data_IF_705555907194
#
_entry.id   IF_705555907194
#
_cell.length_a   1.000
_cell.length_b   1.000
_cell.length_c   1.000
_cell.angle_alpha   90.00
_cell.angle_beta   90.00
_cell.angle_gamma   90.00
#
_symmetry.space_group_name_H-M   'P 1'
#
loop_
_entity.id
_entity.type
_entity.pdbx_description
1 polymer ?
#
# COMPACT_ATOMS: atom_id res chain seq x y z
N UNK A 1 18.55 -39.66 8.31
CA UNK A 1 17.15 -39.70 8.39
C UNK A 1 17.20 -38.55 7.91
N UNK A 2 17.60 -37.86 6.35
CA UNK A 2 16.66 -36.26 5.99
C UNK A 2 15.17 -36.05 6.64
N UNK A 3 15.54 -34.41 6.88
CA UNK A 3 14.09 -34.10 7.51
C UNK A 3 13.68 -33.22 6.55
N UNK A 4 12.46 -34.14 5.49
CA UNK A 4 11.90 -33.59 4.53
C UNK A 4 10.61 -32.35 5.39
N UNK A 5 11.18 -31.18 5.32
CA UNK A 5 10.49 -29.97 5.58
C UNK A 5 9.66 -29.30 4.32
N UNK A 6 9.56 -29.61 3.05
CA UNK A 6 8.92 -28.96 2.33
C UNK A 6 7.44 -28.77 2.66
N UNK A 7 7.10 -27.89 3.63
CA UNK A 7 5.54 -27.93 3.75
C UNK A 7 5.20 -26.96 2.53
N UNK A 8 4.45 -27.49 1.24
CA UNK A 8 4.41 -26.41 0.01
C UNK A 8 2.91 -26.03 0.85
N UNK A 9 2.83 -24.92 0.49
CA UNK A 9 1.95 -24.29 0.98
C UNK A 9 0.39 -24.22 -0.15
N UNK A 10 0.01 -25.29 0.36
CA UNK A 10 -1.64 -25.91 -0.38
C UNK A 10 -2.05 -24.97 -0.88
N UNK A 11 -2.48 -24.55 -2.20
CA UNK A 11 -3.31 -23.56 -2.77
C UNK A 11 -4.51 -23.71 -2.43
N UNK A 12 -5.43 -22.39 -2.06
CA UNK A 12 -6.10 -22.51 -1.13
C UNK A 12 -7.38 -22.84 -2.40
N UNK A 13 -8.55 -23.69 -1.81
CA UNK A 13 -9.49 -23.92 -2.87
C UNK A 13 -10.99 -22.23 -2.36
N UNK A 14 -11.50 -22.80 -3.27
CA UNK A 14 -12.68 -21.48 -3.46
C UNK A 14 -13.69 -21.57 -1.89
N UNK A 15 -13.76 -22.88 -1.36
CA UNK A 15 -14.62 -22.71 -0.15
C UNK A 15 -13.54 -22.11 1.45
N UNK A 16 -12.26 -22.12 1.14
CA UNK A 16 -11.63 -21.65 2.13
C UNK A 16 -11.44 -20.35 2.05
N UNK A 17 -11.42 -19.60 0.49
CA UNK A 17 -11.20 -18.50 -0.07
C UNK A 17 -12.95 -17.67 0.58
N UNK A 18 -14.21 -18.55 0.55
CA UNK A 18 -15.04 -18.15 0.66
C UNK A 18 -15.24 -17.67 2.73
N UNK A 19 -15.00 -18.80 3.47
CA UNK A 19 -14.82 -18.29 4.60
C UNK A 19 -13.86 -17.31 5.16
N UNK A 20 -12.41 -17.00 4.21
CA UNK A 20 -11.51 -16.32 4.64
C UNK A 20 -12.15 -14.97 4.97
N UNK A 21 -12.72 -14.93 3.42
CA UNK A 21 -13.52 -13.08 2.92
C UNK A 21 -14.56 -12.72 4.02
N UNK A 22 -15.47 -13.94 4.72
CA UNK A 22 -15.99 -13.50 5.72
C UNK A 22 -15.19 -13.07 7.24
N UNK A 23 -14.16 -13.95 7.26
CA UNK A 23 -13.27 -13.77 8.77
C UNK A 23 -13.01 -12.38 8.35
N UNK A 24 -12.27 -12.08 7.71
CA UNK A 24 -11.86 -10.92 7.29
C UNK A 24 -12.61 -9.54 7.29
N UNK A 25 -13.90 -10.29 6.16
CA UNK A 25 -15.17 -8.74 6.49
C UNK A 25 -15.62 -8.64 7.71
N UNK A 26 -15.54 -9.65 8.67
CA UNK A 26 -15.98 -9.33 10.24
C UNK A 26 -14.68 -8.39 11.25
N UNK A 27 -13.77 -8.98 10.70
CA UNK A 27 -12.60 -8.10 11.18
C UNK A 27 -12.47 -6.75 11.16
N UNK A 28 -12.74 -6.28 9.49
CA UNK A 28 -12.84 -4.94 8.91
C UNK A 28 -14.23 -4.44 10.16
N UNK A 29 -15.21 -4.99 9.98
CA UNK A 29 -16.39 -4.51 10.80
C UNK A 29 -16.14 -4.26 12.07
N UNK A 30 -15.11 -5.08 12.79
CA UNK A 30 -15.16 -5.08 14.24
C UNK A 30 -14.03 -3.78 14.67
N UNK A 31 -13.37 -3.53 13.59
CA UNK A 31 -11.98 -3.16 13.65
C UNK A 31 -12.64 -1.30 13.29
N UNK A 32 -14.02 -1.07 12.84
CA UNK A 32 -14.93 0.13 12.35
C UNK A 32 -14.25 0.34 10.76
N UNK A 33 -13.42 -0.47 10.33
CA UNK A 33 -12.91 -0.11 9.22
C UNK A 33 -13.51 -0.24 7.76
N UNK A 34 -15.07 -0.78 8.24
CA UNK A 34 -16.32 -0.40 7.48
C UNK A 34 -17.29 -0.41 8.19
N UNK A 35 -18.66 -0.03 7.51
CA UNK A 35 -19.67 0.26 8.65
C UNK A 35 -21.11 0.20 7.45
N UNK A 36 -21.92 -0.60 8.02
CA UNK A 36 -23.38 -0.73 7.48
C UNK A 36 -22.88 -1.60 6.09
N UNK A 37 -23.43 -1.65 5.05
CA UNK A 37 -23.54 -1.82 3.74
C UNK A 37 -21.70 -1.57 2.88
N UNK A 38 -20.83 -0.67 3.35
CA UNK A 38 -19.49 -0.25 2.98
C UNK A 38 -18.44 -1.25 3.33
N UNK A 39 -17.39 -0.93 2.15
CA UNK A 39 -16.11 -1.76 2.09
C UNK A 39 -16.59 -2.81 0.97
N UNK A 40 -15.83 -3.72 0.44
CA UNK A 40 -15.30 -4.74 -0.42
C UNK A 40 -14.33 -5.10 -0.49
N UNK A 41 -14.44 -6.67 -0.73
CA UNK A 41 -13.49 -7.37 -0.36
C UNK A 41 -13.25 -8.47 -1.34
N UNK A 42 -12.32 -8.48 -2.13
CA UNK A 42 -12.39 -9.49 -3.36
C UNK A 42 -11.09 -10.35 -3.38
N UNK A 43 -11.11 -11.80 -3.59
CA UNK A 43 -9.82 -12.39 -4.15
C UNK A 43 -10.09 -13.23 -5.56
N UNK A 44 -8.85 -13.45 -6.30
CA UNK A 44 -8.46 -14.13 -7.42
C UNK A 44 -8.60 -15.87 -7.47
N UNK A 45 -9.46 -16.61 -7.64
CA UNK A 45 -9.72 -17.81 -7.55
C UNK A 45 -8.92 -18.49 -8.73
N UNK A 46 -8.72 -17.40 -9.75
CA UNK A 46 -8.03 -18.73 -11.24
C UNK A 46 -7.86 -17.46 -12.16
N UNK A 47 -7.01 -17.26 -13.24
CA UNK A 47 -6.89 -16.88 -14.12
C UNK A 47 -8.05 -15.46 -14.28
N UNK A 48 -9.07 -16.66 -14.69
CA UNK A 48 -10.33 -16.04 -14.85
C UNK A 48 -11.44 -15.24 -13.90
N UNK A 49 -11.32 -15.85 -13.22
CA UNK A 49 -12.42 -16.06 -11.81
C UNK A 49 -12.05 -15.09 -10.82
N UNK A 50 -12.78 -13.83 -10.46
CA UNK A 50 -12.47 -13.48 -8.77
C UNK A 50 -13.98 -13.77 -7.90
N UNK A 51 -13.77 -14.04 -6.62
CA UNK A 51 -14.68 -14.06 -5.77
C UNK A 51 -14.81 -12.70 -4.68
N UNK A 52 -15.69 -12.14 -4.87
CA UNK A 52 -15.99 -11.22 -4.35
C UNK A 52 -17.34 -10.80 -3.22
N UNK A 53 -16.56 -9.90 -2.35
CA UNK A 53 -18.02 -9.34 -1.10
C UNK A 53 -19.35 -8.48 -2.17
N UNK A 54 -20.73 -9.17 -2.12
CA UNK A 54 -21.51 -8.51 -2.87
C UNK A 54 -22.04 -7.07 -1.91
N UNK A 55 -22.63 -6.28 -2.80
CA UNK A 55 -23.30 -4.82 -2.43
C UNK A 55 -23.88 -4.99 -1.70
N UNK A 56 -24.13 -3.60 -1.15
CA UNK A 56 -25.29 -3.36 0.30
C UNK A 56 -25.61 -4.88 1.57
N UNK A 57 -24.49 -5.48 1.49
CA UNK A 57 -24.46 -5.89 2.81
C UNK A 57 -23.36 -5.79 3.94
N UNK A 58 -23.91 -6.10 5.22
CA UNK A 58 -22.87 -5.64 6.30
C UNK A 58 -21.75 -6.84 6.39
N UNK A 59 -20.64 -6.76 5.82
CA UNK A 59 -19.45 -7.63 5.46
C UNK A 59 -19.09 -8.48 7.09
N UNK A 60 -19.46 -7.75 7.87
CA UNK A 60 -19.26 -8.16 9.75
C UNK A 60 -20.80 -9.64 10.10
N UNK A 61 -21.78 -9.95 8.76
CA UNK A 61 -22.54 -10.59 9.00
C UNK A 61 -22.41 -11.37 7.86
N UNK A 62 -21.85 -12.00 6.82
CA UNK A 62 -21.89 -12.40 5.61
C UNK A 62 -21.25 -14.17 6.14
N UNK A 63 -22.20 -14.73 5.02
CA UNK A 63 -21.85 -15.90 4.99
C UNK A 63 -21.58 -16.33 4.28
N UNK A 64 -20.67 -17.24 3.68
CA UNK A 64 -20.07 -17.81 2.49
C UNK A 64 -20.81 -18.17 1.60
N UNK A 65 -22.59 -18.26 1.21
CA UNK A 65 -23.45 -18.28 0.75
C UNK A 65 -23.76 -16.91 -0.16
N UNK A 66 -23.30 -15.93 0.57
CA UNK A 66 -23.85 -14.63 0.21
C UNK A 66 -22.59 -13.96 -0.99
N UNK A 67 -21.35 -14.65 -1.12
CA UNK A 67 -20.45 -14.02 -1.56
C UNK A 67 -20.50 -14.93 -3.12
N UNK A 68 -20.18 -13.92 -4.10
CA UNK A 68 -20.41 -13.70 -5.74
C UNK A 68 -18.96 -14.17 -6.37
N UNK A 69 -19.52 -14.66 -7.34
CA UNK A 69 -18.04 -14.99 -8.40
C UNK A 69 -18.67 -13.88 -9.54
N UNK A 70 -17.33 -13.22 -9.29
CA UNK A 70 -17.59 -12.72 -11.25
C UNK A 70 -15.84 -13.12 -12.45
N UNK A 71 -16.48 -12.77 -13.45
CA UNK A 71 -15.29 -12.79 -14.47
C UNK A 71 -14.43 -11.67 -14.48
N UNK A 72 -12.75 -11.41 -15.11
CA UNK A 72 -12.71 -10.09 -15.44
C UNK A 72 -13.25 -9.44 -15.94
N UNK A 73 -14.02 -8.99 -16.55
CA UNK A 73 -14.82 -8.05 -17.19
C UNK A 73 -15.85 -7.83 -16.53
N UNK A 74 -16.16 -8.34 -15.19
CA UNK A 74 -16.83 -7.57 -14.17
C UNK A 74 -18.38 -8.34 -14.26
N UNK A 75 -18.93 -9.50 -14.95
CA UNK A 75 -19.85 -10.58 -15.52
C UNK A 75 -20.15 -11.51 -14.29
N UNK A 76 -21.51 -11.41 -13.59
CA UNK A 76 -21.49 -11.96 -13.22
C UNK A 76 -21.42 -13.46 -13.05
N UNK A 77 -20.90 -14.82 -12.65
CA UNK A 77 -21.08 -15.86 -13.20
C UNK A 77 -21.77 -17.08 -11.87
N UNK A 78 -21.60 -16.87 -10.64
CA UNK A 78 -22.11 -17.31 -9.47
C UNK A 78 -22.48 -16.61 -8.35
N UNK A 79 -23.40 -17.31 -7.62
CA UNK A 79 -24.11 -16.34 -6.54
C UNK A 79 -25.84 -16.02 -6.99
N UNK A 80 -26.25 -15.51 -5.71
CA UNK A 80 -27.87 -14.87 -5.91
C UNK A 80 -27.76 -13.25 -6.11
N UNK A 81 -26.49 -12.85 -4.99
CA UNK A 81 -26.33 -11.33 -4.91
C UNK A 81 -26.11 -10.63 -5.96
N UNK A 82 -26.32 -9.28 -5.75
CA UNK A 82 -25.53 -8.66 -6.74
C UNK A 82 -24.27 -8.58 -6.60
N UNK A 83 -23.21 -8.16 -7.56
CA UNK A 83 -21.59 -8.00 -7.42
C UNK A 83 -21.57 -6.01 -6.69
N UNK A 84 -20.45 -5.91 -6.50
CA UNK A 84 -20.19 -4.81 -5.62
C UNK A 84 -20.10 -3.60 -6.99
N UNK A 85 -20.39 -2.72 -6.87
CA UNK A 85 -20.99 -1.22 -8.00
C UNK A 85 -19.14 -0.72 -8.10
N UNK A 86 -18.28 -1.01 -7.24
CA UNK A 86 -17.02 -0.80 -6.81
C UNK A 86 -16.35 -1.50 -7.77
N UNK A 87 -16.49 -3.39 -8.00
CA UNK A 87 -15.93 -4.39 -8.54
C UNK A 87 -14.88 -4.04 -9.61
N UNK A 88 -15.21 -2.70 -10.40
CA UNK A 88 -14.24 -2.23 -11.37
C UNK A 88 -13.08 -1.70 -10.73
N UNK A 89 -13.23 -1.24 -9.49
CA UNK A 89 -11.29 -0.76 -8.67
C UNK A 89 -10.52 -2.21 -9.01
N UNK A 90 -11.47 -3.33 -8.02
CA UNK A 90 -10.53 -4.16 -7.88
C UNK A 90 -10.04 -4.97 -9.29
N UNK A 91 -11.01 -5.55 -10.25
CA UNK A 91 -10.64 -5.56 -11.94
C UNK A 91 -9.38 -4.67 -11.98
N UNK A 92 -9.20 -3.73 -11.92
CA UNK A 92 -8.08 -2.80 -12.19
C UNK A 92 -7.03 -3.38 -11.64
N UNK A 93 -6.57 -3.37 -10.61
CA UNK A 93 -5.42 -4.49 -9.60
C UNK A 93 -4.94 -5.52 -10.07
N UNK A 94 -6.51 -6.02 -10.87
CA UNK A 94 -6.33 -7.88 -11.15
C UNK A 94 -5.92 -7.49 -12.44
N UNK A 95 -6.09 -6.30 -13.10
CA UNK A 95 -5.52 -6.42 -15.02
C UNK A 95 -4.06 -6.12 -14.94
N UNK A 96 -4.13 -4.80 -14.25
CA UNK A 96 -2.59 -4.50 -14.15
C UNK A 96 -1.23 -5.01 -13.46
N UNK A 97 -1.82 -5.75 -12.24
CA UNK A 97 -0.72 -6.34 -11.52
C UNK A 97 -1.11 -8.07 -11.33
N UNK A 98 -0.73 -8.66 -11.88
CA UNK A 98 -0.54 -10.02 -11.96
C UNK A 98 0.17 -11.25 -10.52
N UNK A 99 0.60 -10.43 -9.66
CA UNK A 99 1.20 -10.72 -8.44
C UNK A 99 0.29 -10.26 -7.50
N UNK A 100 -1.05 -9.59 -7.75
CA UNK A 100 -1.98 -9.23 -6.87
C UNK A 100 -2.89 -10.58 -7.08
N UNK A 101 -3.46 -11.12 -5.90
CA UNK A 101 -4.40 -12.01 -5.11
C UNK A 101 -5.55 -11.59 -4.79
N UNK A 102 -5.22 -10.40 -4.40
CA UNK A 102 -6.13 -9.79 -3.17
C UNK A 102 -6.51 -8.43 -3.29
N UNK A 103 -7.50 -7.73 -2.90
CA UNK A 103 -7.77 -6.21 -3.04
C UNK A 103 -9.48 -6.00 -1.88
N UNK A 104 -8.56 -5.54 -0.68
CA UNK A 104 -9.43 -4.91 0.25
C UNK A 104 -9.39 -3.40 -0.52
N UNK A 105 -10.56 -3.06 -0.01
CA UNK A 105 -11.14 -1.99 0.26
C UNK A 105 -12.34 -1.50 1.65
N UNK A 106 -11.71 -0.38 2.08
CA UNK A 106 -12.72 0.28 3.19
C UNK A 106 -12.98 1.96 3.87
N UNK A 107 -13.05 2.67 4.82
CA UNK A 107 -13.09 3.51 5.34
C UNK A 107 -12.43 3.78 6.65
N UNK A 108 -11.87 3.06 7.03
CA UNK A 108 -11.09 3.46 8.12
C UNK A 108 -10.60 4.92 8.22
N UNK A 109 -11.51 5.13 9.89
CA UNK A 109 -11.72 6.58 10.35
C UNK A 109 -10.66 7.82 10.44
N UNK A 110 -9.66 7.17 10.53
CA UNK A 110 -8.80 8.32 10.69
C UNK A 110 -8.25 8.33 9.24
N UNK A 111 -7.84 7.21 8.37
CA UNK A 111 -7.04 7.57 6.93
C UNK A 111 -7.81 8.07 6.10
N UNK A 112 -9.16 8.14 6.42
CA UNK A 112 -10.21 8.47 5.33
C UNK A 112 -10.47 10.26 6.02
N UNK A 113 -10.54 10.26 7.25
CA UNK A 113 -10.24 11.92 7.72
C UNK A 113 -8.92 12.62 6.61
N UNK A 114 -7.94 11.64 6.74
CA UNK A 114 -6.92 12.66 5.90
C UNK A 114 -7.13 12.66 4.55
N UNK A 115 -7.60 11.83 3.67
CA UNK A 115 -8.37 11.65 2.35
C UNK A 115 -9.15 12.83 1.97
N UNK A 116 -10.18 13.11 2.95
CA UNK A 116 -11.09 14.18 3.15
C UNK A 116 -10.46 15.33 3.53
N UNK A 117 -9.43 15.72 4.10
CA UNK A 117 -8.60 16.95 4.27
C UNK A 117 -7.80 16.79 2.94
N UNK A 118 -8.13 16.04 1.74
CA UNK A 118 -7.04 16.39 0.76
C UNK A 118 -5.42 15.69 0.94
N UNK A 119 -4.88 15.18 2.07
CA UNK A 119 -3.86 14.99 2.54
C UNK A 119 -3.54 13.34 2.17
N UNK A 120 -2.57 13.30 1.68
CA UNK A 120 -2.11 11.60 1.35
C UNK A 120 -0.87 11.08 2.90
N UNK A 121 -0.35 9.89 3.06
CA UNK A 121 0.19 9.59 4.11
C UNK A 121 1.85 9.40 3.63
N UNK A 122 2.43 10.21 3.42
CA UNK A 122 3.51 10.53 2.53
C UNK A 122 4.94 11.04 2.53
N UNK A 123 4.30 10.99 4.27
CA UNK A 123 5.63 11.92 4.69
C UNK A 123 6.90 10.01 5.55
N UNK A 124 7.85 10.24 6.03
CA UNK A 124 8.57 8.94 6.17
C UNK A 124 8.51 8.95 8.08
N UNK A 125 7.59 8.98 8.84
CA UNK A 125 7.45 9.13 9.92
C UNK A 125 7.69 7.48 10.61
N UNK A 126 7.61 6.59 10.23
CA UNK A 126 7.80 5.10 10.79
C UNK A 126 8.52 4.02 9.91
N UNK A 127 9.61 3.39 10.67
CA UNK A 127 10.46 2.66 10.21
C UNK A 127 9.74 1.34 9.30
N UNK A 128 8.83 0.83 10.16
CA UNK A 128 7.71 -0.16 9.20
C UNK A 128 7.12 0.32 8.30
N UNK A 129 6.70 0.97 8.47
CA UNK A 129 5.86 2.07 7.10
C UNK A 129 6.71 1.78 5.63
N UNK A 130 7.50 2.86 5.84
CA UNK A 130 8.56 2.78 4.89
C UNK A 130 9.11 1.62 4.19
N UNK A 131 9.33 0.87 5.49
CA UNK A 131 10.04 -0.56 4.61
C UNK A 131 8.71 -1.56 3.84
N UNK A 132 7.26 -1.19 4.49
CA UNK A 132 6.39 -2.39 4.24
C UNK A 132 5.43 -1.28 2.94
N UNK A 133 5.03 -0.17 3.21
CA UNK A 133 4.12 0.22 2.15
C UNK A 133 5.26 1.71 1.09
N UNK A 134 6.39 1.66 1.73
CA UNK A 134 6.59 3.92 1.23
C UNK A 134 6.03 4.40 1.48
N UNK A 135 4.79 4.96 0.80
CA UNK A 135 3.78 5.98 0.94
C UNK A 135 2.96 5.65 0.44
N UNK A 136 1.85 6.16 1.00
CA UNK A 136 0.43 6.08 0.76
C UNK A 136 -0.45 7.50 0.11
N UNK A 137 0.04 7.41 -0.99
CA UNK A 137 -0.69 8.43 -1.88
C UNK A 137 -1.71 8.85 -1.84
N UNK A 138 -2.35 9.92 -2.04
CA UNK A 138 -3.89 10.65 -2.18
C UNK A 138 -4.16 10.43 -3.59
N UNK A 139 -5.03 9.88 -4.14
CA UNK A 139 -5.66 9.46 -5.42
C UNK A 139 -6.97 10.71 -5.37
N UNK A 140 -7.01 11.73 -6.65
CA UNK A 140 -8.04 12.58 -6.84
C UNK A 140 -9.38 11.78 -6.92
N UNK A 141 -10.32 12.74 -6.77
CA UNK A 141 -12.03 12.38 -6.26
C UNK A 141 -12.05 11.62 -7.38
N UNK A 142 -12.64 10.98 -7.61
CA UNK A 142 -13.53 10.60 -8.66
C UNK A 142 -15.01 9.60 -8.26
N UNK A 143 -15.99 9.83 -8.75
CA UNK A 143 -17.35 8.92 -8.21
C UNK A 143 -17.25 7.22 -8.05
N UNK A 144 -17.49 6.75 -6.95
CA UNK A 144 -17.39 5.41 -6.84
C UNK A 144 -18.35 5.03 -7.77
N UNK A 145 -18.12 3.21 -8.25
CA UNK A 145 -18.76 2.47 -9.03
C UNK A 145 -18.81 3.49 -10.57
N UNK A 146 -18.03 3.93 -11.09
CA UNK A 146 -18.04 4.68 -12.05
C UNK A 146 -16.52 4.15 -12.99
N UNK A 147 -16.80 4.48 -13.91
CA UNK A 147 -15.36 4.19 -15.15
C UNK A 147 -14.61 4.89 -14.35
N UNK A 148 -14.35 6.37 -14.15
CA UNK A 148 -13.73 7.74 -13.82
C UNK A 148 -13.01 6.99 -12.86
N UNK A 149 -13.40 6.26 -11.51
CA UNK A 149 -12.48 5.75 -10.11
C UNK A 149 -11.65 5.08 -10.98
N UNK A 150 -11.44 3.82 -11.97
CA UNK A 150 -10.85 3.12 -12.49
C UNK A 150 -9.91 3.80 -13.27
N UNK A 151 -9.81 5.10 -14.13
CA UNK A 151 -9.15 6.23 -14.92
C UNK A 151 -8.22 7.12 -13.95
N UNK A 152 -8.69 7.22 -12.48
CA UNK A 152 -7.63 7.90 -11.59
C UNK A 152 -7.07 7.25 -11.43
N UNK A 153 -7.40 6.11 -11.01
CA UNK A 153 -6.35 4.95 -10.02
C UNK A 153 -4.90 4.18 -11.41
N UNK A 154 -5.11 4.10 -12.00
CA UNK A 154 -4.43 3.61 -13.55
C UNK A 154 -3.14 3.82 -13.34
N UNK A 155 -2.69 5.44 -13.23
CA UNK A 155 -1.26 5.37 -12.94
C UNK A 155 -0.58 5.07 -11.57
N UNK A 156 -1.94 4.80 -10.36
CA UNK A 156 -0.97 4.46 -9.22
C UNK A 156 -0.96 2.92 -9.09
N UNK A 157 -1.83 2.53 -9.43
CA UNK A 157 -1.85 1.53 -9.68
C UNK A 157 -0.74 0.01 -9.73
N UNK A 158 0.77 0.49 -10.32
CA UNK A 158 1.66 -0.45 -10.78
C UNK A 158 2.84 -0.08 -9.66
N UNK A 159 2.30 1.10 -9.23
CA UNK A 159 3.47 1.15 -7.55
C UNK A 159 3.13 1.56 -7.04
N UNK A 160 2.28 1.42 -6.32
CA UNK A 160 1.52 1.29 -5.04
C UNK A 160 0.71 0.09 -4.18
N UNK A 161 0.71 -0.43 -3.43
CA UNK A 161 0.06 -1.40 -2.37
C UNK A 161 -1.13 -0.73 -1.72
N UNK A 162 -0.85 0.58 -1.52
CA UNK A 162 -2.13 1.03 -0.67
C UNK A 162 -2.23 2.79 -1.35
N UNK A 163 -3.11 2.95 -1.42
CA UNK A 163 -3.50 4.33 -2.05
C UNK A 163 -5.04 4.87 -0.96
N UNK A 164 -4.62 5.90 -1.35
CA UNK A 164 -5.94 7.29 -0.32
C UNK A 164 -6.96 7.79 -1.19
N UNK A 165 -8.15 7.31 -1.43
CA UNK A 165 -8.77 8.02 -2.42
C UNK A 165 -10.10 9.08 -1.80
N UNK A 166 -9.60 10.28 -2.50
CA UNK A 166 -9.91 11.64 -2.00
C UNK A 166 -11.62 11.70 -1.85
N UNK A 167 -12.12 11.88 -0.47
CA UNK A 167 -13.26 12.00 -0.24
C UNK A 167 -13.90 10.66 0.29
N UNK A 168 -13.19 9.02 0.65
CA UNK A 168 -13.78 8.18 -0.22
C UNK A 168 -13.22 7.36 1.13
N UNK A 169 -12.44 7.08 1.15
CA UNK A 169 -11.48 6.12 1.82
C UNK A 169 -10.03 5.21 1.14
N UNK A 170 -9.85 3.82 1.55
CA UNK A 170 -8.68 3.38 1.16
C UNK A 170 -9.25 2.26 0.46
N UNK A 171 -7.88 2.00 -0.30
CA UNK A 171 -7.80 0.66 -0.97
C UNK A 171 -6.09 0.14 -1.13
N UNK A 172 -6.30 -1.32 -0.90
CA UNK A 172 -4.88 -2.30 -0.47
C UNK A 172 -5.25 -3.06 -1.04
N UNK A 173 -3.86 -3.68 -2.05
CA UNK A 173 -4.22 -4.80 -2.60
C UNK A 173 -2.45 -5.90 -1.67
N UNK A 174 -2.26 -7.35 -2.14
CA UNK A 174 -1.64 -7.93 -1.95
C UNK A 174 -1.70 -9.76 -2.60
N UNK A 175 -0.84 -10.31 -2.24
CA UNK A 175 -0.28 -11.46 -2.91
C UNK A 175 -1.16 -12.48 -2.09
N UNK A 176 -1.94 -12.18 -0.70
CA UNK A 176 -3.37 -13.09 -0.46
C UNK A 176 -4.50 -12.01 -0.03
N UNK A 177 -5.10 -12.58 0.82
CA UNK A 177 -6.40 -11.82 1.56
C UNK A 177 -5.80 -11.07 2.55
N UNK A 178 -5.03 -11.86 3.38
CA UNK A 178 -4.68 -11.45 4.86
C UNK A 178 -3.86 -10.43 5.04
N UNK A 179 -2.35 -10.91 3.65
CA UNK A 179 -1.52 -9.62 3.48
C UNK A 179 -2.35 -8.04 2.92
N UNK A 180 -3.39 -8.30 1.79
CA UNK A 180 -3.98 -7.13 1.95
C UNK A 180 -4.79 -6.52 2.83
N UNK A 181 -5.25 -7.46 4.03
CA UNK A 181 -6.03 -6.95 4.92
C UNK A 181 -4.97 -5.56 6.08
N UNK A 182 -4.06 -6.68 5.96
CA UNK A 182 -2.95 -5.91 7.06
C UNK A 182 -2.14 -4.74 7.05
N UNK A 183 -2.14 -4.51 4.86
CA UNK A 183 -2.25 -3.25 4.53
C UNK A 183 -3.08 -1.96 4.82
N UNK A 184 -4.46 -2.43 5.03
CA UNK A 184 -5.42 -1.76 5.76
C UNK A 184 -5.09 -1.43 7.14
N UNK A 185 -5.03 -2.48 7.95
CA UNK A 185 -4.37 -2.25 9.19
C UNK A 185 -3.58 -1.00 9.20
N UNK A 186 -2.49 -1.25 8.69
CA UNK A 186 -1.07 -0.52 8.83
C UNK A 186 -1.54 1.14 8.31
N UNK A 187 -2.55 1.20 7.22
CA UNK A 187 -2.82 2.55 6.66
C UNK A 187 -3.13 3.24 7.79
N UNK A 188 -4.47 2.67 8.73
CA UNK A 188 -5.30 2.95 9.75
C UNK A 188 -4.32 3.90 10.65
N UNK A 189 -3.31 2.85 11.38
CA UNK A 189 -2.82 3.17 12.29
C UNK A 189 -1.53 3.84 12.04
N UNK A 190 -0.80 3.61 11.24
CA UNK A 190 -0.37 5.04 10.65
C UNK A 190 -1.10 6.26 10.56
N UNK A 191 -2.34 6.33 9.82
CA UNK A 191 -3.05 7.54 10.35
C UNK A 191 -3.22 8.02 11.33
N UNK A 192 -3.78 7.38 12.38
CA UNK A 192 -3.61 7.63 13.75
C UNK A 192 -2.79 8.54 14.18
N UNK A 193 -1.24 7.45 14.25
CA UNK A 193 0.01 8.04 14.87
C UNK A 193 0.42 9.30 14.28
N UNK A 194 0.14 9.76 12.58
CA UNK A 194 0.51 11.03 11.81
C UNK A 194 -0.41 12.03 12.85
N UNK A 195 -1.78 11.70 12.91
CA UNK A 195 -2.80 12.56 13.72
C UNK A 195 -2.00 13.03 14.95
N UNK A 196 -1.85 11.70 15.72
CA UNK A 196 -1.38 12.23 17.04
C UNK A 196 0.12 13.00 17.28
N UNK A 197 0.92 12.47 16.49
CA UNK A 197 1.86 13.28 16.21
C UNK A 197 1.71 14.72 16.03
N UNK A 198 1.15 15.53 15.25
CA UNK A 198 0.88 16.77 14.79
C UNK A 198 -0.02 17.38 15.98
N UNK A 199 -0.89 16.54 16.64
CA UNK A 199 -1.65 17.18 17.89
C UNK A 199 -0.71 16.97 19.18
N UNK A 200 0.25 16.66 19.01
CA UNK A 200 1.45 16.40 20.09
C UNK A 200 2.69 17.76 19.44
N UNK A 201 2.99 17.93 18.34
CA UNK A 201 3.71 19.02 18.08
C UNK A 201 3.89 18.76 16.12
N UNK A 202 5.09 19.44 15.70
CA UNK A 202 5.57 18.98 14.68
C UNK A 202 6.17 17.52 14.82
N UNK A 203 5.60 16.87 13.73
CA UNK A 203 6.65 15.34 13.37
C UNK A 203 7.58 15.39 12.54
N UNK A 204 8.53 14.91 13.33
CA UNK A 204 10.09 14.44 12.90
C UNK A 204 10.45 13.46 12.03
N UNK A 205 10.39 13.63 10.53
CA UNK A 205 10.68 13.03 9.71
C UNK A 205 11.95 12.59 9.43
N UNK A 206 11.99 11.28 9.63
CA UNK A 206 13.25 10.22 9.00
C UNK A 206 14.52 11.11 7.56
N UNK A 207 15.49 11.28 7.97
CA UNK A 207 16.29 11.67 6.79
C UNK A 207 16.27 10.59 5.97
N UNK A 208 16.49 10.97 4.60
CA UNK A 208 16.99 10.38 3.37
C UNK A 208 17.73 9.60 3.36
N UNK A 209 18.68 9.70 4.03
CA UNK A 209 19.71 8.82 4.56
C UNK A 209 19.46 7.46 5.55
N UNK A 210 18.32 7.84 6.25
CA UNK A 210 17.63 6.48 6.94
C UNK A 210 16.67 5.74 5.88
N UNK A 211 16.40 6.60 5.05
CA UNK A 211 15.32 5.83 4.80
C UNK A 211 15.64 5.01 3.38
N UNK A 212 16.74 5.87 2.84
CA UNK A 212 17.61 4.42 2.01
C UNK A 212 17.93 3.36 2.92
N UNK A 213 18.60 3.49 4.09
CA UNK A 213 18.56 1.99 4.44
C UNK A 213 17.79 1.46 4.59
N UNK A 214 16.54 1.81 5.02
CA UNK A 214 14.93 1.18 5.07
C UNK A 214 14.40 0.30 3.58
N UNK A 215 14.88 1.17 2.73
CA UNK A 215 14.78 0.83 1.41
C UNK A 215 15.65 -0.09 1.07
N UNK A 216 16.74 -0.28 1.33
CA UNK A 216 17.58 -1.80 1.06
C UNK A 216 17.60 -2.43 1.99
N UNK A 217 17.09 -2.50 3.20
CA UNK A 217 16.82 -3.63 4.21
C UNK A 217 15.27 -4.56 3.77
N UNK A 218 14.58 -4.33 2.71
CA UNK A 218 13.31 -4.34 2.51
C UNK A 218 13.05 -6.11 2.17
N UNK A 219 14.31 -6.64 1.51
CA UNK A 219 14.33 -7.54 0.89
C UNK A 219 14.60 -8.95 2.53
N UNK A 220 15.26 -8.23 3.84
CA UNK A 220 15.40 -8.73 5.25
C UNK A 220 14.19 -8.91 5.51
N UNK A 221 12.95 -8.03 4.97
CA UNK A 221 11.72 -8.03 6.01
C UNK A 221 10.69 -8.99 4.99
N UNK A 222 11.63 -9.66 3.90
CA UNK A 222 10.53 -10.44 2.91
C UNK A 222 9.47 -9.76 2.33
N UNK A 223 9.75 -7.94 1.80
CA UNK A 223 8.68 -7.18 1.26
C UNK A 223 9.03 -7.36 -0.39
N UNK A 224 8.19 -7.92 -0.79
CA UNK A 224 8.50 -7.67 -2.33
C UNK A 224 7.78 -6.53 -2.83
N UNK A 225 8.51 -5.44 -3.35
CA UNK A 225 7.87 -4.20 -3.73
C UNK A 225 7.04 -4.45 -4.47
N UNK A 226 6.24 -3.43 -5.46
CA UNK A 226 5.33 -3.90 -6.65
C UNK A 226 6.40 -3.62 -7.85
N UNK A 227 5.46 -4.22 -8.74
CA UNK A 227 6.32 -4.39 -10.33
C UNK A 227 6.91 -3.12 -10.46
N UNK A 228 6.25 -1.94 -10.66
CA UNK A 228 6.47 -1.17 -11.30
C UNK A 228 7.42 0.01 -10.08
N UNK A 229 8.09 -0.99 -8.97
CA UNK A 229 8.58 -0.13 -7.90
C UNK A 229 8.15 1.26 -7.21
N UNK A 230 8.05 1.28 -6.28
CA UNK A 230 7.54 2.50 -5.68
C UNK A 230 7.81 4.18 -6.07
N UNK A 231 6.90 4.29 -6.81
CA UNK A 231 7.59 5.69 -8.06
C UNK A 231 7.68 6.70 -7.52
N UNK A 232 7.55 6.88 -6.60
CA UNK A 232 8.39 7.66 -5.25
C UNK A 232 8.48 7.69 -4.06
N UNK A 233 9.72 8.32 -3.00
CA UNK A 233 10.57 7.94 -1.67
C UNK A 233 8.73 8.86 -1.05
N UNK A 234 8.99 8.56 0.41
CA UNK A 234 7.84 9.03 1.54
C UNK A 234 8.74 10.35 1.30
N UNK A 235 8.18 11.87 1.76
CA UNK A 235 8.72 12.98 2.19
C UNK A 235 9.78 12.71 3.43
N UNK A 236 10.87 13.02 2.86
CA UNK A 236 11.73 13.05 4.33
C UNK A 236 12.25 14.05 5.00
N UNK A 237 12.83 14.50 5.43
CA UNK A 237 13.72 15.84 6.29
C UNK A 237 15.05 15.66 6.00
N UNK A 238 15.69 16.86 4.88
CA UNK A 238 17.18 17.44 4.53
C UNK A 238 17.89 17.71 5.68
N UNK A 239 18.11 17.27 6.90
CA UNK A 239 18.52 17.78 7.75
C UNK A 239 19.75 18.35 7.57
N UNK A 240 20.36 19.00 5.98
CA UNK A 240 21.19 19.79 6.59
C UNK A 240 22.63 19.15 6.69
N UNK A 241 22.76 17.49 6.95
CA UNK A 241 24.13 17.21 6.96
C UNK A 241 24.41 17.02 5.56
N UNK A 242 25.39 17.66 5.30
CA UNK A 242 25.80 17.88 3.91
C UNK A 242 26.41 16.30 3.60
N UNK A 243 25.47 15.54 2.75
CA UNK A 243 26.71 14.46 1.94
C UNK A 243 28.08 14.41 2.05
N UNK A 244 28.79 14.56 2.99
CA UNK A 244 30.15 14.63 2.85
C UNK A 244 30.26 13.42 2.06
N UNK A 245 30.30 13.50 0.74
CA UNK A 245 30.45 12.12 -0.71
C UNK A 245 31.76 11.81 0.34
N UNK A 246 32.16 11.00 0.70
CA UNK A 246 33.39 10.25 1.04
C UNK A 246 34.14 10.27 -0.11
N UNK A 247 34.86 11.27 -0.47
CA UNK A 247 35.38 11.65 -2.06
C UNK A 247 37.14 11.05 -1.44
N UNK A 248 37.19 9.73 -1.44
CA UNK A 248 38.43 8.91 -1.59
C UNK A 248 39.21 9.47 -2.42
N UNK A 249 39.90 10.66 -1.97
CA UNK A 249 41.07 10.78 -3.15
C UNK A 249 42.45 10.51 -2.68
N UNK A 250 42.88 9.99 -3.53
CA UNK A 250 44.17 9.25 -3.45
C UNK A 250 45.35 10.59 -2.90
N UNK A 251 46.48 9.98 -2.49
CA UNK A 251 47.57 11.12 -1.99
C UNK A 251 48.01 12.13 -2.63
N UNK A 252 48.00 11.92 -4.27
CA UNK A 252 48.55 12.27 -5.12
C UNK A 252 47.68 13.66 -5.69
N UNK A 253 45.72 13.50 -5.86
CA UNK A 253 44.66 14.17 -5.55
C UNK A 253 44.59 15.17 -4.69
N UNK A 254 45.15 14.51 -3.53
CA UNK A 254 45.05 15.67 -2.10
C UNK A 254 46.06 16.13 -2.50
N UNK A 255 47.27 16.50 -2.44
CA UNK A 255 48.88 17.19 -2.63
C UNK A 255 48.22 17.97 -3.25
N UNK A 256 47.68 17.51 -5.11
CA UNK A 256 47.30 18.50 -6.09
C UNK A 256 46.41 19.56 -5.40
N UNK A 257 44.99 19.59 -4.53
CA UNK A 257 44.31 20.37 -4.23
C UNK A 257 44.91 21.19 -3.38
N UNK A 258 45.20 21.03 -2.24
CA UNK A 258 46.52 21.94 -1.53
C UNK A 258 47.58 22.61 -2.53
N UNK A 259 47.92 22.24 -3.47
CA UNK A 259 48.78 23.03 -4.00
C UNK A 259 47.79 24.37 -4.84
N UNK A 260 46.80 23.51 -5.31
CA UNK A 260 46.43 24.71 -5.91
C UNK A 260 45.30 25.97 -4.97
N UNK A 261 44.69 25.33 -3.90
CA UNK A 261 44.55 26.37 -3.18
C UNK A 261 45.74 26.99 -2.02
N UNK A 262 46.84 26.86 -2.17
CA UNK A 262 47.62 27.94 -1.66
C UNK A 262 48.30 28.43 -2.66
N UNK A 263 48.37 28.40 -4.37
CA UNK A 263 47.98 29.26 -5.33
C UNK A 263 47.23 30.05 -5.29
N UNK A 264 46.02 30.38 -5.55
CA UNK A 264 44.79 30.91 -5.27
C UNK A 264 45.25 32.09 -3.99
N UNK A 265 45.20 31.36 -2.83
CA UNK A 265 45.67 32.26 -1.40
C UNK A 265 46.73 33.50 -1.94
N UNK A 266 48.07 32.76 -3.13
CA UNK A 266 49.30 33.80 -2.59
C UNK A 266 49.01 34.82 -4.12
N UNK A 267 47.67 34.50 -4.73
CA UNK A 267 46.90 35.41 -5.73
C UNK A 267 46.00 36.24 -5.37
N UNK A 268 46.13 36.40 -4.13
CA UNK A 268 45.00 37.30 -3.67
C UNK A 268 45.80 38.35 -2.66
N UNK A 269 46.66 38.02 -2.53
CA UNK A 269 47.30 38.64 -1.32
C UNK A 269 48.85 39.75 -2.70
#
# INVERSE_FOLDING_TARGET
MPSDSTAGTRARNEEQHRHDLCLIGRWMYERGYIVAGEGNLSVRLDADRILTTPTCINKGMMTPSDLVVMDMEGRHLQGDRKISSEAGMHLLFYRMRSDVQAVCHGHPATATGFAVAGQGLDQALLPEVVVSLGKIPLVRYATPGTPDLSAVLEPYVPHYDALLLANHGAVTCGPDLLTAFFRIEVVEHFAKITLAARLAGEPQLLSTREVAKLMAARARYHVTPPPGGGAELPETCDNGENTTDEVTLTRSELDALVDEAVRKDRARR
#
